data_IF_835981238547
#
_entry.id   IF_835981238547
#
_cell.length_a   1.000
_cell.length_b   1.000
_cell.length_c   1.000
_cell.angle_alpha   90.00
_cell.angle_beta   90.00
_cell.angle_gamma   90.00
#
_symmetry.space_group_name_H-M   'P 1'
#
loop_
_entity.id
_entity.type
_entity.pdbx_description
1 polymer ?
#
# COMPACT_ATOMS: atom_id res chain seq x y z
N UNK A 1 59.48 35.96 -40.09
CA UNK A 1 60.24 37.40 -39.69
C UNK A 1 58.37 38.00 -39.19
N UNK A 2 58.53 38.58 -38.22
CA UNK A 2 59.24 38.65 -36.86
C UNK A 2 58.13 39.05 -35.88
N UNK A 3 58.62 38.55 -34.47
CA UNK A 3 58.49 38.93 -32.98
C UNK A 3 56.84 39.57 -32.92
N UNK A 4 56.69 39.52 -31.68
CA UNK A 4 57.56 39.41 -30.36
C UNK A 4 56.29 39.17 -28.94
N UNK A 5 56.85 38.60 -28.37
CA UNK A 5 56.94 39.09 -26.81
C UNK A 5 55.65 39.17 -25.92
N UNK A 6 55.58 38.26 -24.59
CA UNK A 6 55.87 38.62 -23.16
C UNK A 6 54.44 39.30 -22.96
N UNK A 7 53.75 38.60 -22.30
CA UNK A 7 54.65 38.55 -20.51
C UNK A 7 53.86 37.95 -19.24
N UNK A 8 53.87 37.11 -18.56
CA UNK A 8 53.64 36.83 -16.70
C UNK A 8 52.97 37.02 -16.33
N UNK A 9 52.34 35.56 -15.98
CA UNK A 9 52.32 35.32 -14.24
C UNK A 9 50.79 35.92 -13.89
N UNK A 10 49.89 34.65 -13.15
CA UNK A 10 49.72 34.94 -11.96
C UNK A 10 49.12 33.42 -11.48
N UNK A 11 49.64 32.85 -10.85
CA UNK A 11 49.36 31.73 -9.92
C UNK A 11 48.54 32.02 -8.46
N UNK A 12 47.42 31.60 -9.01
CA UNK A 12 46.23 31.48 -8.02
C UNK A 12 46.28 29.98 -7.76
N UNK A 13 46.58 29.51 -6.88
CA UNK A 13 46.05 28.26 -6.22
C UNK A 13 44.96 28.29 -5.21
N UNK A 14 43.58 27.85 -5.95
CA UNK A 14 42.20 28.38 -5.04
C UNK A 14 42.34 26.67 -4.72
N UNK A 15 42.39 26.48 -2.70
CA UNK A 15 42.19 25.08 -2.34
C UNK A 15 40.88 25.05 -2.50
N UNK A 16 40.07 24.32 -3.55
CA UNK A 16 38.56 23.86 -3.04
C UNK A 16 38.55 23.00 -1.66
N UNK A 17 37.90 23.47 -1.04
CA UNK A 17 37.61 22.88 0.88
C UNK A 17 36.42 22.09 0.13
N UNK A 18 36.36 21.25 -0.10
CA UNK A 18 35.10 20.43 -0.07
C UNK A 18 34.50 20.68 1.69
N UNK A 19 33.83 21.31 1.80
CA UNK A 19 32.87 21.05 2.73
C UNK A 19 31.71 20.15 2.50
N UNK A 20 32.00 18.97 3.08
CA UNK A 20 30.67 17.89 2.68
C UNK A 20 29.53 18.26 4.30
N UNK A 21 28.64 18.97 3.90
CA UNK A 21 27.41 19.36 4.46
C UNK A 21 26.52 18.36 4.97
N UNK A 22 27.18 17.32 6.49
CA UNK A 22 26.12 16.66 6.18
C UNK A 22 24.71 17.19 7.36
N UNK A 23 23.72 17.44 6.69
CA UNK A 23 22.84 18.20 6.67
C UNK A 23 21.97 17.44 7.92
N UNK A 24 22.60 16.96 9.03
CA UNK A 24 21.91 16.37 10.19
C UNK A 24 20.55 16.96 9.99
N UNK A 25 19.37 16.98 9.52
CA UNK A 25 18.41 17.27 9.75
C UNK A 25 17.47 16.82 11.22
N UNK A 26 18.07 16.85 12.54
CA UNK A 26 17.05 17.45 13.47
C UNK A 26 15.77 17.98 13.48
N UNK A 27 14.90 16.85 13.21
CA UNK A 27 13.48 17.05 13.22
C UNK A 27 13.04 17.52 14.65
N UNK A 28 13.30 18.74 14.84
CA UNK A 28 12.91 18.96 16.10
C UNK A 28 11.16 18.56 16.06
N UNK A 29 10.27 17.60 17.05
CA UNK A 29 9.41 17.57 17.38
C UNK A 29 8.33 19.26 17.89
N UNK A 30 8.29 19.91 17.14
CA UNK A 30 7.73 20.91 17.28
C UNK A 30 6.36 20.21 16.99
N UNK A 31 5.25 20.48 17.93
CA UNK A 31 4.32 19.75 18.71
C UNK A 31 2.92 20.33 17.58
N UNK A 32 2.87 19.63 16.53
CA UNK A 32 1.99 20.33 15.33
C UNK A 32 0.92 18.80 15.36
N UNK A 33 -0.47 18.81 15.33
CA UNK A 33 -1.38 18.27 15.77
C UNK A 33 -1.80 17.86 14.36
N UNK A 34 -1.05 17.21 13.48
CA UNK A 34 -1.77 16.27 12.13
C UNK A 34 -0.67 14.97 12.45
N UNK A 35 -1.09 14.17 11.83
CA UNK A 35 -0.92 12.81 11.01
C UNK A 35 0.29 12.85 10.77
N UNK A 36 1.32 11.63 11.00
CA UNK A 36 2.09 11.40 10.33
C UNK A 36 2.52 11.61 8.48
N UNK A 37 2.85 12.77 8.10
CA UNK A 37 3.17 13.41 6.56
C UNK A 37 3.66 11.71 5.75
N UNK A 38 3.01 12.55 4.75
CA UNK A 38 3.45 10.89 3.32
C UNK A 38 5.23 11.14 3.68
N UNK A 39 5.88 12.20 3.87
CA UNK A 39 7.52 12.85 3.85
C UNK A 39 7.90 11.72 5.17
N UNK A 40 7.21 12.24 6.33
CA UNK A 40 7.78 11.37 7.64
C UNK A 40 7.76 10.17 7.65
N UNK A 41 6.53 9.32 6.79
CA UNK A 41 6.36 8.08 6.63
C UNK A 41 7.50 7.84 6.09
N UNK A 42 7.92 8.25 4.93
CA UNK A 42 8.99 7.95 3.34
C UNK A 42 10.43 7.59 4.39
N UNK A 43 10.34 8.87 5.56
CA UNK A 43 11.49 8.83 6.64
C UNK A 43 11.53 7.98 7.57
N UNK A 44 11.06 6.95 7.64
CA UNK A 44 10.85 5.85 8.15
C UNK A 44 11.48 4.73 7.92
N UNK A 45 12.75 4.92 9.08
CA UNK A 45 14.08 3.98 8.60
C UNK A 45 14.41 2.94 9.68
N UNK A 46 14.48 1.51 9.41
CA UNK A 46 14.39 0.46 10.55
C UNK A 46 15.72 -0.18 10.25
N UNK A 47 16.84 -0.39 10.16
CA UNK A 47 17.93 -1.20 9.98
C UNK A 47 18.10 -2.87 11.32
N UNK A 48 17.82 -2.32 12.26
CA UNK A 48 17.77 -3.36 13.40
C UNK A 48 16.82 -3.11 14.24
N UNK A 49 16.35 -4.36 15.07
CA UNK A 49 15.50 -4.45 15.98
C UNK A 49 15.57 -3.12 16.79
N UNK A 50 16.51 -3.03 17.26
CA UNK A 50 16.17 -1.47 18.17
C UNK A 50 16.26 -0.21 17.80
N UNK A 51 15.84 -0.24 16.44
CA UNK A 51 15.49 1.23 15.52
C UNK A 51 13.91 0.94 15.51
N UNK A 52 12.69 0.45 15.99
CA UNK A 52 11.55 0.16 16.22
C UNK A 52 11.11 1.11 16.92
N UNK A 53 10.41 2.06 16.68
CA UNK A 53 9.83 2.67 17.47
C UNK A 53 8.21 3.18 17.91
N UNK A 54 7.58 2.36 17.00
CA UNK A 54 6.34 2.70 16.74
C UNK A 54 5.52 1.90 17.42
N UNK A 55 6.39 0.40 17.76
CA UNK A 55 5.59 -0.76 18.34
C UNK A 55 5.94 -0.35 20.19
N UNK A 56 5.03 -1.47 21.02
CA UNK A 56 5.24 -1.30 22.57
C UNK A 56 6.26 -2.92 22.19
N UNK A 57 7.50 -2.39 23.14
CA UNK A 57 8.32 -2.69 23.87
C UNK A 57 8.64 -4.16 24.00
N UNK A 58 7.55 -4.52 24.55
CA UNK A 58 6.95 -6.20 25.08
C UNK A 58 6.37 -7.06 23.78
N UNK A 59 5.93 -6.30 23.24
CA UNK A 59 5.14 -6.98 21.69
C UNK A 59 5.60 -8.34 21.68
N UNK A 60 4.79 -9.53 21.20
CA UNK A 60 5.18 -11.15 20.80
C UNK A 60 5.44 -11.35 20.00
N UNK A 61 4.76 -10.09 19.01
CA UNK A 61 4.57 -10.47 17.50
C UNK A 61 6.01 -9.97 17.14
N UNK A 62 6.24 -8.47 16.95
CA UNK A 62 7.50 -7.64 16.75
C UNK A 62 8.90 -8.52 17.57
N UNK A 63 8.62 -9.47 18.14
CA UNK A 63 9.86 -10.58 18.81
C UNK A 63 9.81 -11.46 17.80
N UNK A 64 8.72 -11.95 17.54
CA UNK A 64 8.83 -13.34 16.74
C UNK A 64 9.38 -12.88 15.11
N UNK A 65 8.79 -11.58 14.68
CA UNK A 65 9.56 -10.91 13.22
C UNK A 65 10.93 -10.98 13.17
N UNK A 66 11.25 -10.22 14.24
CA UNK A 66 13.03 -9.61 14.24
C UNK A 66 13.80 -11.28 14.46
N UNK A 67 13.00 -12.06 15.46
CA UNK A 67 13.79 -13.61 15.63
C UNK A 67 14.27 -14.31 14.05
N UNK A 68 12.74 -14.06 13.56
CA UNK A 68 12.93 -14.72 12.40
C UNK A 68 13.90 -14.14 11.25
N UNK A 69 13.85 -12.65 11.09
CA UNK A 69 14.60 -11.83 9.85
C UNK A 69 16.04 -12.44 10.62
N UNK A 70 16.34 -12.40 11.44
CA UNK A 70 17.79 -12.69 12.36
C UNK A 70 17.82 -13.99 11.79
N UNK A 71 17.72 -14.69 11.93
CA UNK A 71 17.72 -16.63 11.81
C UNK A 71 17.93 -16.53 9.96
N UNK A 72 16.97 -15.82 9.75
CA UNK A 72 16.82 -16.21 8.07
C UNK A 72 18.06 -15.40 7.38
N UNK A 73 18.88 -14.46 7.96
CA UNK A 73 19.72 -13.47 7.94
C UNK A 73 20.93 -14.24 7.90
N UNK A 74 21.56 -14.96 8.97
CA UNK A 74 22.21 -15.16 9.65
C UNK A 74 23.14 -16.31 9.18
N UNK A 75 24.33 -16.39 8.00
CA UNK A 75 24.93 -17.38 7.63
C UNK A 75 25.15 -18.46 8.74
N UNK A 76 24.89 -19.92 8.00
CA UNK A 76 24.86 -21.48 9.09
C UNK A 76 24.23 -21.30 9.81
N UNK A 77 22.74 -20.93 10.08
CA UNK A 77 22.12 -20.95 10.73
C UNK A 77 20.98 -21.60 10.00
N UNK A 78 20.61 -22.62 10.73
CA UNK A 78 19.14 -23.61 10.29
C UNK A 78 18.64 -23.43 9.24
N UNK A 79 18.02 -21.90 9.97
CA UNK A 79 17.09 -21.22 8.94
C UNK A 79 17.51 -20.03 8.51
N UNK A 80 18.61 -20.27 7.71
CA UNK A 80 19.38 -19.70 7.20
C UNK A 80 18.62 -19.48 5.61
N UNK A 81 18.34 -18.00 4.62
CA UNK A 81 17.33 -17.89 3.65
C UNK A 81 18.36 -17.42 2.69
N UNK A 82 19.01 -17.59 1.57
CA UNK A 82 19.44 -16.71 0.38
C UNK A 82 18.51 -15.82 0.15
N UNK A 83 19.11 -14.77 0.09
CA UNK A 83 19.18 -13.54 -0.76
C UNK A 83 17.75 -13.86 -1.46
N UNK A 84 18.61 -14.03 -2.71
CA UNK A 84 17.08 -14.67 -3.89
C UNK A 84 16.03 -15.40 -3.63
N UNK A 85 16.10 -15.80 -2.08
CA UNK A 85 14.80 -16.34 -1.72
C UNK A 85 13.88 -15.44 -0.53
N UNK A 86 14.39 -14.66 -0.16
CA UNK A 86 13.83 -13.79 0.85
C UNK A 86 12.42 -12.96 0.29
N UNK A 87 11.25 -13.46 0.01
CA UNK A 87 10.27 -12.94 -0.46
C UNK A 87 9.30 -12.95 0.45
N UNK A 88 8.98 -11.30 0.65
CA UNK A 88 8.34 -10.64 1.71
C UNK A 88 6.44 -10.19 0.97
N UNK A 89 5.50 -11.06 1.43
CA UNK A 89 3.94 -10.50 0.91
C UNK A 89 3.20 -9.26 1.15
N UNK A 90 2.59 -8.27 1.20
CA UNK A 90 1.89 -7.82 2.10
C UNK A 90 0.42 -7.49 1.29
N UNK A 91 -0.63 -7.84 2.00
CA UNK A 91 -1.50 -6.82 1.11
C UNK A 91 -1.82 -5.48 1.72
N UNK A 92 -2.65 -4.45 1.45
CA UNK A 92 -2.70 -3.14 1.64
C UNK A 92 -3.38 -2.36 2.47
N UNK A 93 -4.57 -2.85 2.07
CA UNK A 93 -5.99 -2.38 3.02
C UNK A 93 -5.90 -2.84 4.62
N UNK A 94 -5.97 -2.39 5.25
CA UNK A 94 -5.78 -3.00 6.97
C UNK A 94 -4.76 -4.05 6.60
N UNK A 95 -3.86 -4.07 6.04
CA UNK A 95 -2.51 -4.51 6.76
C UNK A 95 -1.37 -3.07 6.69
N UNK A 96 -1.03 -2.42 6.00
CA UNK A 96 -0.14 -1.05 6.41
C UNK A 96 -0.96 -0.07 6.03
N UNK A 97 -2.57 -0.02 5.68
CA UNK A 97 -2.87 1.55 4.95
C UNK A 97 -4.49 0.65 5.54
N UNK A 98 -4.55 2.32 5.83
CA UNK A 98 -6.00 2.38 6.66
C UNK A 98 -7.19 1.57 5.97
N UNK A 99 -8.19 0.54 6.61
CA UNK A 99 -9.33 0.11 6.18
C UNK A 99 -10.89 0.63 7.06
N UNK A 100 -10.23 0.67 7.64
CA UNK A 100 -11.40 0.72 9.09
C UNK A 100 -12.14 2.31 9.26
N UNK A 101 -11.13 3.53 8.72
CA UNK A 101 -12.34 4.72 8.96
C UNK A 101 -12.94 5.24 7.38
N UNK A 102 -13.36 5.05 7.31
CA UNK A 102 -14.44 3.95 7.61
C UNK A 102 -15.06 2.92 6.52
N UNK A 103 -13.82 3.19 5.01
CA UNK A 103 -13.70 2.41 4.45
C UNK A 103 -12.37 2.39 3.23
N UNK A 104 -12.32 1.23 2.45
CA UNK A 104 -11.79 1.36 1.60
C UNK A 104 -11.24 2.72 0.67
N UNK A 105 -9.84 2.98 0.26
CA UNK A 105 -9.91 4.32 -0.59
C UNK A 105 -10.61 4.30 -1.74
N UNK A 106 -10.29 3.42 -2.20
CA UNK A 106 -11.01 3.04 -3.86
C UNK A 106 -12.57 3.31 -4.06
N UNK A 107 -13.51 2.76 -2.97
CA UNK A 107 -14.59 2.98 -2.67
C UNK A 107 -15.38 4.27 -2.26
N UNK A 108 -15.13 5.15 -0.92
CA UNK A 108 -14.84 6.31 -1.08
C UNK A 108 -14.44 6.54 -2.31
N UNK A 109 -14.06 7.29 -3.07
CA UNK A 109 -13.21 7.53 -4.05
C UNK A 109 -14.63 7.51 -5.27
N UNK A 110 -15.10 6.45 -5.62
CA UNK A 110 -16.18 6.22 -6.56
C UNK A 110 -17.37 6.69 -5.67
N UNK A 111 -17.51 6.79 -4.50
CA UNK A 111 -18.11 7.25 -3.84
C UNK A 111 -18.59 8.99 -4.35
N UNK A 112 -17.37 9.37 -3.95
CA UNK A 112 -16.94 10.83 -4.09
C UNK A 112 -17.18 11.38 -5.99
N UNK A 113 -16.63 10.30 -6.62
CA UNK A 113 -17.19 10.30 -7.89
C UNK A 113 -18.54 10.50 -8.71
N UNK A 114 -19.10 9.48 -8.30
CA UNK A 114 -20.62 9.27 -8.51
C UNK A 114 -21.85 10.52 -7.89
N UNK A 115 -21.48 11.21 -6.72
CA UNK A 115 -22.19 12.25 -5.85
C UNK A 115 -21.96 13.23 -5.81
N UNK A 116 -20.36 13.41 -5.94
CA UNK A 116 -20.11 14.78 -5.39
C UNK A 116 -19.22 15.47 -6.67
N UNK A 117 -18.57 14.98 -7.04
CA UNK A 117 -17.84 15.08 -8.30
C UNK A 117 -18.60 16.07 -8.96
N UNK A 118 -18.56 17.52 -9.47
CA UNK A 118 -19.38 18.79 -10.02
C UNK A 118 -18.57 18.68 -11.59
N UNK A 119 -17.52 17.91 -12.12
CA UNK A 119 -17.00 17.47 -13.20
C UNK A 119 -17.36 16.13 -13.89
N UNK A 120 -18.10 15.38 -13.30
CA UNK A 120 -18.34 14.36 -13.70
C UNK A 120 -19.71 14.10 -13.70
N UNK A 121 -21.09 13.52 -15.05
CA UNK A 121 -22.37 13.33 -14.56
C UNK A 121 -21.80 11.97 -15.16
N UNK A 122 -22.61 11.16 -13.73
CA UNK A 122 -23.00 9.42 -13.70
C UNK A 122 -24.08 9.22 -14.35
N UNK A 123 -24.19 8.03 -15.07
CA UNK A 123 -25.65 7.68 -15.50
C UNK A 123 -26.29 7.40 -14.36
N UNK A 124 -28.09 7.38 -14.57
CA UNK A 124 -28.86 7.38 -13.47
C UNK A 124 -29.05 6.58 -12.59
N UNK A 125 -28.49 4.91 -13.56
CA UNK A 125 -28.31 3.75 -12.68
C UNK A 125 -27.06 3.74 -11.65
N UNK A 126 -25.99 4.34 -12.18
CA UNK A 126 -24.59 4.69 -11.67
C UNK A 126 -24.76 5.50 -10.00
N UNK A 127 -25.65 6.37 -10.57
CA UNK A 127 -26.00 7.63 -9.42
C UNK A 127 -26.74 6.68 -8.28
N UNK A 128 -28.41 6.55 -8.68
CA UNK A 128 -28.52 5.23 -8.21
C UNK A 128 -28.50 4.59 -6.78
N UNK A 129 -27.44 3.63 -7.76
CA UNK A 129 -26.57 2.94 -6.77
C UNK A 129 -25.25 3.27 -5.65
N UNK A 130 -24.61 4.42 -6.21
CA UNK A 130 -24.25 4.96 -5.15
C UNK A 130 -24.90 5.75 -4.01
N UNK A 131 -26.30 5.84 -4.09
CA UNK A 131 -27.04 6.95 -3.00
C UNK A 131 -27.27 5.58 -2.17
N UNK A 132 -27.44 4.38 -3.49
CA UNK A 132 -28.01 2.65 -1.96
C UNK A 132 -27.16 2.33 -1.48
N UNK A 133 -25.72 2.66 -2.00
CA UNK A 133 -24.76 1.47 -1.39
C UNK A 133 -23.87 2.67 -0.37
N UNK A 134 -24.20 4.06 -0.53
CA UNK A 134 -23.22 5.08 0.49
C UNK A 134 -23.52 4.73 2.07
N UNK A 135 -24.42 4.09 2.80
CA UNK A 135 -24.55 4.15 3.89
C UNK A 135 -24.31 2.80 4.11
N UNK A 136 -24.25 1.64 3.21
CA UNK A 136 -23.51 0.27 3.88
C UNK A 136 -21.88 0.78 3.55
N UNK A 137 -21.51 1.15 3.00
CA UNK A 137 -20.03 1.71 2.77
C UNK A 137 -19.51 2.70 3.93
N UNK A 138 -20.28 3.51 4.31
CA UNK A 138 -19.76 4.12 5.49
C UNK A 138 -19.96 4.26 7.40
N UNK A 139 -20.99 2.92 6.56
CA UNK A 139 -21.08 1.71 8.53
C UNK A 139 -20.77 0.25 8.29
N UNK A 140 -19.96 0.27 6.87
CA UNK A 140 -18.89 -1.02 6.75
C UNK A 140 -20.83 -2.26 7.29
N UNK A 141 -22.09 -2.06 6.74
CA UNK A 141 -22.79 -3.37 7.06
C UNK A 141 -22.56 -3.93 5.71
N UNK A 142 -22.83 -5.07 5.77
CA UNK A 142 -22.70 -6.11 4.91
C UNK A 142 -23.48 -5.81 3.68
N UNK A 143 -22.87 -5.66 2.45
CA UNK A 143 -23.03 -5.82 0.66
C UNK A 143 -23.40 -7.07 0.53
N UNK A 144 -24.85 -7.31 -0.16
CA UNK A 144 -25.03 -8.38 -1.09
C UNK A 144 -24.40 -9.03 -2.08
N UNK A 145 -24.14 -10.49 -2.39
CA UNK A 145 -23.01 -10.49 -3.47
C UNK A 145 -23.41 -9.74 -4.83
N UNK A 146 -24.49 -9.69 -5.15
CA UNK A 146 -25.26 -8.29 -6.30
C UNK A 146 -24.60 -7.50 -6.25
N UNK A 147 -24.79 -6.59 -4.78
CA UNK A 147 -24.02 -5.56 -4.62
C UNK A 147 -22.44 -5.44 -4.93
N UNK A 148 -21.72 -6.18 -4.22
CA UNK A 148 -20.53 -6.32 -4.73
C UNK A 148 -20.11 -6.46 -5.86
N UNK A 149 -20.35 -7.39 -6.53
CA UNK A 149 -20.14 -7.15 -7.86
C UNK A 149 -20.77 -5.85 -8.68
N UNK A 150 -21.66 -5.80 -8.38
CA UNK A 150 -22.22 -3.93 -9.23
C UNK A 150 -21.01 -3.02 -8.79
N UNK A 151 -20.63 -2.98 -7.23
CA UNK A 151 -19.74 -2.00 -7.57
C UNK A 151 -18.46 -2.30 -7.90
N UNK A 152 -17.74 -3.39 -8.06
CA UNK A 152 -16.92 -3.88 -8.47
C UNK A 152 -16.53 -3.17 -10.19
N UNK A 153 -18.08 -3.53 -10.66
CA UNK A 153 -18.27 -2.81 -12.24
C UNK A 153 -18.47 -1.51 -12.32
N UNK A 154 -18.52 -0.56 -11.40
CA UNK A 154 -18.60 0.97 -11.25
C UNK A 154 -17.35 1.12 -10.77
N UNK A 155 -16.55 0.78 -10.22
CA UNK A 155 -14.97 0.45 -9.58
C UNK A 155 -14.05 1.35 -11.09
N UNK A 156 -14.56 0.97 -12.21
CA UNK A 156 -13.47 0.89 -13.43
C UNK A 156 -14.66 1.83 -14.37
N UNK A 157 -16.38 1.97 -14.28
CA UNK A 157 -17.13 2.48 -15.31
C UNK A 157 -17.08 3.74 -14.75
N UNK A 158 -16.99 4.25 -14.06
CA UNK A 158 -16.88 5.77 -13.06
C UNK A 158 -15.96 6.37 -13.88
N UNK A 159 -15.00 6.15 -14.38
CA UNK A 159 -13.69 6.44 -14.64
C UNK A 159 -13.43 6.20 -16.57
N UNK A 160 -14.22 5.37 -16.92
CA UNK A 160 -13.99 4.90 -18.08
C UNK A 160 -13.56 6.35 -19.48
N UNK A 161 -12.75 6.12 -20.42
CA UNK A 161 -12.39 7.09 -21.20
C UNK A 161 -11.01 8.07 -20.55
N UNK A 162 -10.77 7.88 -19.07
CA UNK A 162 -9.53 8.54 -18.58
C UNK A 162 -8.35 8.22 -18.96
N UNK A 163 -7.08 8.76 -19.28
CA UNK A 163 -6.20 8.07 -19.42
C UNK A 163 -4.97 7.65 -18.27
N UNK A 164 -4.62 6.61 -18.54
CA UNK A 164 -3.79 6.35 -16.67
C UNK A 164 -3.18 7.63 -16.38
N UNK A 165 -2.52 8.96 -16.89
CA UNK A 165 -2.15 9.57 -16.30
C UNK A 165 -3.56 11.04 -15.86
N UNK A 166 -4.70 10.66 -16.38
CA UNK A 166 -5.80 11.49 -15.58
C UNK A 166 -6.56 11.02 -14.75
N UNK A 167 -6.29 9.38 -14.51
CA UNK A 167 -6.99 8.85 -13.07
C UNK A 167 -5.44 9.10 -12.42
N UNK A 168 -4.16 8.76 -12.61
CA UNK A 168 -3.50 9.07 -11.34
C UNK A 168 -3.49 10.41 -11.41
N UNK A 169 -3.99 11.82 -11.59
CA UNK A 169 -4.21 12.69 -10.97
C UNK A 169 -5.42 13.00 -10.44
N UNK A 170 -6.52 12.44 -10.56
CA UNK A 170 -7.49 12.49 -9.55
C UNK A 170 -7.35 11.64 -8.51
N UNK A 171 -6.64 10.66 -8.70
CA UNK A 171 -6.08 9.63 -7.09
C UNK A 171 -5.31 10.59 -6.50
N UNK A 172 -4.29 11.23 -6.79
CA UNK A 172 -3.98 12.37 -6.21
C UNK A 172 -4.51 13.44 -5.57
N UNK A 173 -5.53 14.15 -6.20
CA UNK A 173 -6.04 15.05 -5.54
C UNK A 173 -6.81 14.23 -4.84
N UNK A 174 -7.72 13.20 -4.40
CA UNK A 174 -8.55 12.46 -3.84
C UNK A 174 -7.78 12.38 -3.04
N UNK A 175 -6.57 11.96 -2.71
CA UNK A 175 -6.01 11.43 -1.60
C UNK A 175 -5.17 12.84 -0.71
N UNK A 176 -5.54 14.36 -1.07
CA UNK A 176 -5.68 15.33 -0.29
C UNK A 176 -7.32 15.53 0.48
N UNK A 177 -8.20 14.67 0.29
CA UNK A 177 -9.01 14.96 1.07
C UNK A 177 -8.65 13.77 2.66
N UNK A 178 -10.05 14.68 3.43
CA UNK A 178 -9.64 14.14 4.88
C UNK A 178 -10.48 12.52 4.97
N UNK A 179 -9.84 12.27 6.09
CA UNK A 179 -10.48 10.77 5.97
C UNK A 179 -11.35 10.85 7.11
N UNK A 180 -12.79 9.84 6.94
CA UNK A 180 -13.91 9.80 8.03
C UNK A 180 -13.46 8.98 9.20
N UNK A 181 -14.28 10.25 10.43
CA UNK A 181 -14.14 9.54 11.57
C UNK A 181 -12.81 9.47 12.23
N UNK A 182 -11.84 10.04 11.60
CA UNK A 182 -10.53 10.35 12.14
C UNK A 182 -10.43 11.83 11.84
N UNK A 183 -9.51 12.45 12.99
CA UNK A 183 -9.01 14.22 12.82
C UNK A 183 -7.42 13.80 12.00
N UNK A 184 -7.70 15.12 11.52
CA UNK A 184 -6.52 15.41 11.20
C UNK A 184 -5.70 14.42 10.37
N UNK A 185 -5.94 13.79 9.71
CA UNK A 185 -5.97 12.40 8.73
C UNK A 185 -6.20 12.57 7.50
N UNK A 186 -5.59 13.18 6.37
CA UNK A 186 -5.96 12.84 4.56
C UNK A 186 -5.67 11.22 4.56
N UNK A 187 -6.30 11.39 3.07
CA UNK A 187 -6.42 9.94 3.10
C UNK A 187 -4.98 9.56 2.12
N UNK A 188 -4.37 10.26 1.98
CA UNK A 188 -2.85 9.66 1.37
C UNK A 188 -1.93 9.95 2.70
N UNK A 189 -2.19 9.75 3.52
CA UNK A 189 -1.32 9.73 4.48
C UNK A 189 -1.75 8.76 5.62
N UNK A 190 -2.96 7.63 5.46
CA UNK A 190 -3.55 6.92 6.43
C UNK A 190 -2.61 5.61 6.23
N UNK A 191 -1.26 5.79 6.22
CA UNK A 191 -0.53 4.46 6.98
C UNK A 191 -0.29 4.27 8.49
N UNK A 192 -0.33 2.50 8.61
CA UNK A 192 -0.11 2.33 9.69
C UNK A 192 1.66 2.22 9.73
N UNK A 193 2.04 3.46 10.91
CA UNK A 193 3.39 3.51 11.11
C UNK A 193 4.09 2.07 11.52
N UNK A 194 3.39 1.47 12.22
CA UNK A 194 4.14 -0.09 12.61
C UNK A 194 4.69 -0.94 11.85
N UNK A 195 3.51 -1.32 10.61
CA UNK A 195 3.28 -2.04 9.49
C UNK A 195 5.14 -1.35 8.44
N UNK A 196 4.78 -0.13 8.41
CA UNK A 196 5.65 0.46 7.56
C UNK A 196 7.28 0.14 7.81
N UNK A 197 7.29 0.36 9.26
CA UNK A 197 8.58 -0.31 9.91
C UNK A 197 8.94 -1.53 10.03
N UNK A 198 7.95 -2.40 9.77
CA UNK A 198 8.07 -3.91 9.33
C UNK A 198 8.87 -3.90 7.70
N UNK A 199 7.85 -3.18 6.73
CA UNK A 199 8.65 -3.08 5.91
C UNK A 199 9.93 -2.25 5.50
N UNK A 200 10.31 -1.37 5.81
CA UNK A 200 11.30 -0.55 5.95
C UNK A 200 12.37 -1.36 6.82
N UNK A 201 12.66 -2.59 7.22
CA UNK A 201 13.13 -3.21 8.57
C UNK A 201 13.21 -4.58 7.75
N UNK A 202 12.27 -5.30 6.86
CA UNK A 202 12.45 -6.40 6.17
C UNK A 202 13.25 -6.00 4.72
N UNK A 203 13.19 -4.69 3.77
CA UNK A 203 13.84 -4.27 2.71
C UNK A 203 15.07 -4.16 3.21
N UNK A 204 15.90 -3.72 4.66
CA UNK A 204 16.95 -3.30 4.50
C UNK A 204 17.45 -4.75 4.87
N UNK A 205 16.96 -5.18 5.46
CA UNK A 205 17.78 -6.96 5.41
C UNK A 205 17.56 -7.65 4.52
N UNK A 206 17.46 -7.35 3.19
CA UNK A 206 17.30 -7.93 2.08
C UNK A 206 16.78 -8.97 1.67
N UNK A 207 15.25 -8.53 2.25
CA UNK A 207 14.27 -9.46 1.57
C UNK A 207 13.34 -8.44 0.50
N UNK A 208 13.00 -9.00 -0.61
CA UNK A 208 12.11 -8.51 -1.61
C UNK A 208 10.67 -8.35 -1.01
N UNK A 209 10.59 -7.32 -1.09
CA UNK A 209 9.03 -6.95 -0.26
C UNK A 209 8.25 -6.70 -1.47
N UNK A 210 7.03 -7.14 -1.36
CA UNK A 210 6.11 -7.20 -2.40
C UNK A 210 4.50 -6.59 -1.81
N UNK A 211 4.10 -6.10 -2.70
CA UNK A 211 2.35 -5.76 -2.28
C UNK A 211 1.57 -6.46 -3.11
N UNK A 212 0.47 -7.32 -2.38
CA UNK A 212 -0.30 -8.23 -3.36
C UNK A 212 -1.88 -7.81 -2.69
N UNK A 213 -2.48 -7.00 -3.17
CA UNK A 213 -3.50 -5.93 -3.16
C UNK A 213 -4.63 -6.44 -3.77
N UNK A 214 -5.74 -6.14 -3.53
CA UNK A 214 -7.52 -6.38 -4.36
C UNK A 214 -7.46 -4.89 -4.76
N UNK A 215 -6.55 -3.78 -4.34
CA UNK A 215 -7.00 -2.51 -4.86
C UNK A 215 -6.28 -2.36 -6.64
N UNK A 216 -6.70 -1.34 -7.18
CA UNK A 216 -6.46 -1.40 -8.06
C UNK A 216 -5.21 -1.15 -8.93
N UNK A 217 -4.01 -1.41 -9.72
CA UNK A 217 -2.81 -0.89 -9.91
C UNK A 217 -2.67 0.86 -9.73
N UNK A 218 -3.44 0.91 -10.72
CA UNK A 218 -3.24 2.53 -10.59
C UNK A 218 -3.20 3.18 -9.31
N UNK A 219 -4.20 2.55 -8.25
CA UNK A 219 -4.41 3.49 -7.36
C UNK A 219 -3.48 2.74 -6.25
N UNK A 220 -3.02 1.77 -6.12
CA UNK A 220 -2.19 0.83 -4.91
C UNK A 220 -0.87 1.64 -5.48
N UNK A 221 -0.01 2.22 -7.11
CA UNK A 221 0.99 2.73 -7.21
C UNK A 221 1.17 4.01 -6.36
N UNK A 222 0.17 4.74 -6.41
CA UNK A 222 -0.38 6.37 -6.53
C UNK A 222 -0.34 6.37 -5.14
N UNK A 223 -1.06 5.66 -4.09
CA UNK A 223 -0.96 5.82 -2.82
C UNK A 223 0.93 5.43 -2.26
N UNK A 224 1.44 4.73 -2.56
CA UNK A 224 2.42 4.06 -2.11
C UNK A 224 4.00 4.90 -2.76
N UNK A 225 3.57 5.51 -3.96
CA UNK A 225 4.70 5.90 -4.58
C UNK A 225 5.33 7.00 -3.77
N UNK A 226 6.59 7.11 -3.63
CA UNK A 226 7.52 7.70 -2.74
C UNK A 226 7.76 8.12 -0.84
N UNK A 227 6.54 6.90 -0.48
CA UNK A 227 6.39 6.68 0.68
C UNK A 227 6.70 5.13 1.18
N UNK A 228 6.37 4.22 0.54
CA UNK A 228 6.80 3.07 0.70
C UNK A 228 7.94 2.51 0.23
N UNK A 229 8.96 1.96 0.81
CA UNK A 229 10.28 1.62 -0.04
C UNK A 229 10.08 0.46 -0.95
N UNK A 230 8.98 -0.07 -1.23
CA UNK A 230 8.60 -1.05 -2.45
C UNK A 230 8.81 -0.22 -3.84
N UNK A 231 9.60 -0.72 -4.73
CA UNK A 231 9.45 -0.44 -6.15
C UNK A 231 8.19 -0.89 -7.05
N UNK A 232 8.02 0.19 -7.82
CA UNK A 232 6.29 -0.14 -8.48
C UNK A 232 6.26 -1.54 -9.31
N UNK A 233 7.38 -2.40 -9.71
CA UNK A 233 7.36 -3.32 -10.17
C UNK A 233 6.91 -4.58 -9.68
N UNK A 234 7.13 -4.02 -8.19
CA UNK A 234 6.93 -4.98 -6.64
C UNK A 234 5.43 -5.10 -6.55
N UNK A 235 4.56 -4.42 -7.02
CA UNK A 235 3.02 -3.91 -6.89
C UNK A 235 2.20 -5.04 -7.61
N UNK A 236 1.83 -5.83 -6.71
CA UNK A 236 0.45 -6.74 -7.73
C UNK A 236 -0.54 -6.31 -6.81
N UNK A 237 -1.94 -6.30 -8.05
CA UNK A 237 -2.80 -5.36 -7.90
C UNK A 237 -4.38 -5.78 -8.80
N UNK A 238 -5.71 -5.75 -8.56
CA UNK A 238 -6.41 -5.70 -9.82
C UNK A 238 -6.24 -4.86 -10.37
N UNK A 239 -6.49 -5.48 -11.80
CA UNK A 239 -6.11 -5.01 -12.96
C UNK A 239 -7.06 -4.15 -13.89
N UNK A 240 -7.03 -2.87 -14.14
CA UNK A 240 -7.72 -2.11 -14.99
C UNK A 240 -7.77 -3.04 -16.65
N UNK A 241 -8.29 -3.05 -17.24
CA UNK A 241 -8.81 -3.34 -18.42
C UNK A 241 -8.82 -2.02 -19.17
N UNK A 242 -7.51 -1.88 -19.92
CA UNK A 242 -7.50 -0.86 -21.11
C UNK A 242 -7.75 -1.14 -22.21
N UNK A 243 -8.20 0.04 -23.19
CA UNK A 243 -8.46 -0.12 -24.56
C UNK A 243 -7.34 1.10 -25.59
N UNK A 244 -7.73 1.13 -26.18
CA UNK A 244 -7.09 2.65 -27.35
C UNK A 244 -8.82 3.19 -27.90
N UNK A 245 -8.44 4.31 -27.72
CA UNK A 245 -9.36 5.51 -28.50
C UNK A 245 -9.54 5.78 -29.94
N UNK A 246 -9.16 4.53 -30.69
CA UNK A 246 -9.23 4.36 -32.12
C UNK A 246 -9.33 2.16 -32.08
N UNK A 247 -9.15 2.01 -31.26
CA UNK A 247 -9.65 0.50 -31.40
C UNK A 247 -10.98 0.03 -31.88
N UNK A 248 -12.21 0.71 -31.49
CA UNK A 248 -13.63 0.64 -31.96
C UNK A 248 -13.77 -1.00 -31.36
N UNK A 249 -14.25 -1.72 -32.18
CA UNK A 249 -14.44 -3.04 -31.92
C UNK A 249 -13.13 -4.06 -32.35
N UNK A 250 -12.38 -3.58 -32.46
CA UNK A 250 -11.17 -4.55 -32.52
C UNK A 250 -10.45 -5.33 -31.09
N UNK A 251 -9.96 -6.45 -31.21
CA UNK A 251 -9.00 -6.92 -29.92
C UNK A 251 -7.99 -6.22 -29.71
N UNK A 252 -7.08 -6.39 -28.93
CA UNK A 252 -5.55 -6.17 -28.30
C UNK A 252 -4.71 -6.60 -29.75
N UNK A 253 -5.11 -7.78 -29.89
CA UNK A 253 -4.12 -8.48 -30.81
C UNK A 253 -4.35 -8.30 -32.34
N UNK A 254 -5.37 -7.64 -33.08
CA UNK A 254 -5.64 -7.18 -34.12
C UNK A 254 -5.63 -5.67 -34.38
N UNK A 255 -5.04 -4.61 -33.41
CA UNK A 255 -5.18 -3.69 -33.35
C UNK A 255 -3.49 -3.14 -33.24
N UNK A 256 -3.63 -2.18 -34.29
CA UNK A 256 -2.06 -1.48 -33.83
C UNK A 256 -2.31 -0.36 -33.79
N UNK A 257 -1.50 0.07 -32.62
CA UNK A 257 -2.03 1.34 -31.89
C UNK A 257 -1.10 2.58 -32.68
N UNK A 258 -1.39 3.70 -33.05
CA UNK A 258 -1.23 4.52 -33.79
C UNK A 258 -0.72 6.06 -32.45
N UNK A 259 0.53 6.19 -32.17
CA UNK A 259 0.63 6.97 -31.04
C UNK A 259 0.23 8.73 -31.92
N UNK A 260 -0.05 8.90 -32.67
CA UNK A 260 -0.78 10.48 -33.18
C UNK A 260 -1.97 10.36 -33.60
N UNK A 261 -2.89 9.71 -33.50
CA UNK A 261 -3.97 9.67 -33.49
C UNK A 261 -5.42 9.00 -32.21
N UNK A 262 -4.43 8.25 -31.68
CA UNK A 262 -4.79 7.52 -30.41
C UNK A 262 -4.45 7.72 -28.83
N UNK A 263 -5.35 7.62 -28.06
CA UNK A 263 -4.79 7.45 -26.43
C UNK A 263 -4.85 5.98 -25.67
N UNK A 264 -4.21 5.81 -25.37
CA UNK A 264 -4.55 4.54 -24.40
C UNK A 264 -5.69 4.54 -22.87
N UNK A 265 -6.89 4.49 -22.65
CA UNK A 265 -7.51 4.77 -22.16
C UNK A 265 -8.04 3.66 -21.12
N UNK A 266 -9.33 4.01 -20.11
CA UNK A 266 -9.18 2.89 -19.17
C UNK A 266 -10.85 2.56 -19.63
N UNK A 267 -11.11 1.10 -20.44
CA UNK A 267 -11.71 0.92 -21.14
C UNK A 267 -13.69 0.44 -20.45
N UNK A 268 -13.49 0.71 -19.15
CA UNK A 268 -14.65 0.76 -18.36
C UNK A 268 -15.35 -0.69 -17.85
N UNK A 269 -15.01 -1.42 -18.23
CA UNK A 269 -14.61 -2.97 -17.89
C UNK A 269 -14.81 -3.27 -16.96
N UNK A 270 -14.98 -4.42 -16.03
CA UNK A 270 -15.06 -4.84 -14.47
C UNK A 270 -13.40 -5.07 -14.69
N UNK A 271 -12.84 -4.68 -13.67
CA UNK A 271 -11.10 -5.26 -13.33
C UNK A 271 -10.89 -6.66 -12.96
N UNK A 272 -10.30 -6.87 -12.82
CA UNK A 272 -9.39 -8.36 -13.11
C UNK A 272 -9.10 -8.54 -11.36
N UNK A 273 -9.98 -8.82 -10.71
CA UNK A 273 -10.14 -8.98 -9.08
C UNK A 273 -9.05 -9.67 -8.55
N UNK A 274 -8.14 -8.77 -7.83
CA UNK A 274 -6.75 -9.81 -6.86
C UNK A 274 -7.54 -9.87 -5.62
N UNK A 275 -8.10 -11.53 -5.43
CA UNK A 275 -8.59 -11.09 -3.97
C UNK A 275 -8.53 -12.26 -4.06
N UNK A 276 -8.64 -13.22 -2.66
CA UNK A 276 -8.76 -14.68 -2.43
C UNK A 276 -7.36 -15.61 -2.95
N UNK A 277 -7.76 -16.80 -3.08
CA UNK A 277 -7.34 -17.85 -4.63
C UNK A 277 -6.37 -16.53 -5.68
N UNK A 278 -7.17 -16.12 -5.76
CA UNK A 278 -6.09 -15.23 -7.14
C UNK A 278 -5.16 -14.76 -6.75
N UNK A 279 -4.62 -14.01 -5.19
CA UNK A 279 -3.68 -13.61 -4.86
C UNK A 279 -2.30 -14.93 -5.35
N UNK A 280 -2.84 -15.85 -5.19
CA UNK A 280 -1.96 -17.36 -5.38
C UNK A 280 -1.65 -17.00 -6.77
N UNK A 281 -2.55 -17.22 -7.70
CA UNK A 281 -2.08 -17.32 -9.26
C UNK A 281 -0.87 -16.03 -9.42
N UNK A 282 -1.70 -14.89 -8.84
CA UNK A 282 -1.06 -13.47 -9.24
C UNK A 282 0.38 -13.72 -8.55
N UNK A 283 0.78 -13.97 -7.35
CA UNK A 283 2.23 -14.43 -7.08
C UNK A 283 2.78 -15.51 -7.84
N UNK A 284 2.28 -16.28 -8.24
CA UNK A 284 2.78 -17.26 -9.14
C UNK A 284 3.39 -16.53 -10.62
N UNK A 285 2.64 -15.43 -10.92
CA UNK A 285 2.91 -15.69 -12.54
C UNK A 285 3.80 -13.97 -12.37
N UNK A 286 3.74 -13.49 -11.34
CA UNK A 286 4.49 -12.21 -11.08
C UNK A 286 5.53 -12.27 -10.69
N UNK A 287 5.89 -12.99 -9.39
CA UNK A 287 7.09 -13.36 -8.94
C UNK A 287 7.51 -14.80 -9.39
N UNK A 288 6.93 -15.37 -9.62
CA UNK A 288 7.73 -16.93 -9.75
C UNK A 288 8.54 -17.71 -8.89
N UNK A 289 8.41 -17.23 -7.27
CA UNK A 289 8.90 -17.57 -5.91
C UNK A 289 7.97 -17.45 -5.16
N UNK A 290 7.81 -18.71 -4.38
CA UNK A 290 7.14 -19.14 -3.16
C UNK A 290 7.27 -17.80 -1.73
N UNK A 291 6.62 -17.26 -1.68
CA UNK A 291 7.29 -15.72 -0.02
C UNK A 291 7.22 -16.88 1.00
N UNK A 292 8.25 -16.69 1.97
CA UNK A 292 8.69 -16.48 3.24
C UNK A 292 7.74 -16.13 4.22
N UNK A 293 7.55 -15.16 3.88
CA UNK A 293 6.70 -14.29 4.88
C UNK A 293 4.79 -13.45 4.30
N UNK A 294 4.31 -13.71 4.99
CA UNK A 294 2.94 -12.84 4.52
C UNK A 294 2.34 -12.03 5.38
N UNK A 295 1.55 -11.23 5.36
CA UNK A 295 1.10 -9.92 5.67
C UNK A 295 -0.15 -9.87 5.05
N UNK A 296 -1.42 -9.95 6.31
CA UNK A 296 -2.55 -9.34 5.73
C UNK A 296 -3.47 -9.17 6.89
N UNK A 297 -5.02 -9.07 7.01
CA UNK A 297 -5.90 -8.50 7.19
C UNK A 297 -7.18 -9.08 7.56
N UNK A 298 -7.59 -10.65 6.59
CA UNK A 298 -8.74 -10.92 6.11
C UNK A 298 -8.91 -12.39 5.91
N UNK A 299 -9.96 -12.80 5.32
CA UNK A 299 -9.98 -13.82 4.83
C UNK A 299 -9.88 -13.47 3.02
N UNK A 300 -9.98 -12.75 2.21
CA UNK A 300 -9.18 -12.11 1.27
C UNK A 300 -7.78 -12.88 0.81
N UNK A 301 -6.89 -12.69 1.82
CA UNK A 301 -5.59 -13.07 2.36
C UNK A 301 -4.80 -14.42 2.18
N UNK A 302 -6.47 -14.96 2.92
CA UNK A 302 -6.04 -16.58 3.20
C UNK A 302 -5.09 -17.45 1.73
N UNK A 303 -5.36 -17.06 0.85
CA UNK A 303 -4.76 -18.11 -0.53
C UNK A 303 -3.22 -17.43 -0.21
N UNK A 304 -3.46 -16.31 0.26
CA UNK A 304 -1.51 -15.54 0.00
C UNK A 304 -0.68 -16.33 1.31
N UNK A 305 -1.51 -16.59 2.91
CA UNK A 305 -0.96 -16.82 3.75
C UNK A 305 -0.86 -18.53 3.71
N UNK A 306 -1.68 -19.45 3.37
CA UNK A 306 -1.70 -20.53 2.80
C UNK A 306 -0.89 -21.03 1.95
N UNK A 307 -0.56 -20.10 0.32
CA UNK A 307 0.33 -20.63 0.02
C UNK A 307 1.89 -20.27 0.17
N UNK A 308 1.82 -19.08 1.24
CA UNK A 308 3.43 -19.08 1.75
C UNK A 308 3.50 -20.39 2.91
N UNK A 309 2.77 -21.04 3.47
CA UNK A 309 3.08 -21.91 4.84
C UNK A 309 3.18 -23.02 4.17
N UNK A 310 2.54 -23.94 2.76
CA UNK A 310 2.30 -25.03 2.58
C UNK A 310 3.68 -25.57 1.60
N UNK A 311 4.21 -26.40 2.10
CA UNK A 311 4.99 -27.18 1.61
C UNK A 311 6.65 -25.95 1.09
N UNK A 312 6.45 -24.67 1.97
CA UNK A 312 7.44 -24.56 1.68
C UNK A 312 9.06 -24.50 2.00
N UNK A 313 10.20 -24.96 1.19
CA UNK A 313 11.39 -25.27 1.59
C UNK A 313 12.22 -24.30 2.77
N UNK A 314 11.52 -23.43 3.00
CA UNK A 314 12.05 -22.75 4.13
C UNK A 314 11.13 -22.14 5.39
N UNK A 315 12.11 -22.00 6.56
CA UNK A 315 11.17 -21.54 7.40
C UNK A 315 9.83 -20.44 6.57
N UNK A 316 9.02 -20.21 7.48
CA UNK A 316 8.11 -19.22 6.96
C UNK A 316 6.80 -18.87 7.71
N UNK A 317 6.40 -17.99 7.55
CA UNK A 317 5.55 -17.27 8.65
C UNK A 317 4.05 -16.09 7.84
N UNK A 318 3.40 -16.56 8.29
CA UNK A 318 1.96 -16.26 8.12
C UNK A 318 1.67 -14.50 9.29
N UNK A 319 0.74 -13.76 8.92
CA UNK A 319 0.91 -12.95 10.00
C UNK A 319 -0.72 -11.67 9.65
N UNK A 320 -1.59 -11.97 10.77
CA UNK A 320 -2.59 -11.06 10.42
C UNK A 320 -2.88 -10.17 11.25
N UNK A 321 -2.86 -9.13 10.96
CA UNK A 321 -3.38 -7.61 11.45
C UNK A 321 -4.79 -7.45 11.48
N UNK A 322 -4.59 -7.90 12.65
CA UNK A 322 -6.20 -7.24 13.76
C UNK A 322 -6.94 -6.28 13.50
N UNK A 323 -8.26 -5.44 13.36
CA UNK A 323 -8.96 -4.10 13.59
C UNK A 323 -9.33 -4.52 14.83
N UNK A 324 -8.89 -4.89 15.83
CA UNK A 324 -9.06 -4.54 17.18
C UNK A 324 -9.32 -3.51 18.32
N UNK A 325 -8.80 -2.44 17.67
CA UNK A 325 -8.43 -1.03 17.90
C UNK A 325 -9.81 -0.04 18.20
N UNK A 326 -10.48 0.47 19.16
CA UNK A 326 -12.11 1.00 18.91
C UNK A 326 -11.46 2.54 19.24
N UNK A 327 -10.52 2.32 19.97
CA UNK A 327 -10.01 4.34 20.51
C UNK A 327 -9.54 4.87 19.76
N UNK A 328 -8.61 4.09 19.11
CA UNK A 328 -7.78 4.91 18.08
C UNK A 328 -7.83 5.14 16.84
N UNK A 329 -8.91 3.44 16.23
CA UNK A 329 -9.11 4.05 15.02
C UNK A 329 -10.49 2.81 15.05
N UNK A 330 -11.39 2.74 14.00
CA UNK A 330 -12.89 2.14 13.76
C UNK A 330 -12.66 1.30 14.00
N UNK A 331 -12.20 0.22 14.84
CA UNK A 331 -11.81 -1.21 15.01
C UNK A 331 -13.03 -1.72 14.96
N UNK A 332 -13.43 -3.34 14.44
CA UNK A 332 -14.00 -4.32 14.10
C UNK A 332 -13.97 -5.00 15.33
N UNK A 333 -14.32 -5.07 16.56
CA UNK A 333 -14.31 -6.39 17.50
C UNK A 333 -15.02 -7.86 16.91
N UNK A 334 -16.07 -7.99 16.01
CA UNK A 334 -16.36 -8.92 15.64
C UNK A 334 -15.68 -10.00 14.70
N UNK A 335 -15.30 -8.86 13.82
CA UNK A 335 -14.72 -9.37 12.72
C UNK A 335 -12.89 -9.74 13.41
N UNK A 336 -12.41 -9.01 14.24
CA UNK A 336 -10.76 -9.33 14.72
C UNK A 336 -10.91 -10.54 15.56
N UNK A 337 -11.93 -10.83 16.23
CA UNK A 337 -12.28 -12.18 16.85
C UNK A 337 -12.21 -13.06 16.09
N UNK A 338 -13.21 -13.27 14.88
CA UNK A 338 -13.24 -14.35 13.84
C UNK A 338 -11.89 -14.34 13.09
N UNK A 339 -10.96 -13.61 12.93
CA UNK A 339 -10.17 -13.27 12.38
C UNK A 339 -8.70 -14.17 13.10
N UNK A 340 -8.67 -14.19 14.57
CA UNK A 340 -8.31 -14.60 15.68
C UNK A 340 -8.87 -16.13 15.66
N UNK A 341 -9.39 -16.42 16.23
CA UNK A 341 -10.01 -17.52 15.84
C UNK A 341 -9.60 -18.53 15.12
N UNK A 342 -9.42 -18.01 13.51
CA UNK A 342 -9.09 -18.46 12.61
C UNK A 342 -7.68 -18.74 12.28
N UNK A 343 -6.83 -16.94 13.09
CA UNK A 343 -5.30 -17.28 12.45
C UNK A 343 -4.90 -18.44 13.32
N UNK A 344 -5.31 -19.13 14.92
CA UNK A 344 -4.82 -20.05 15.88
C UNK A 344 -5.06 -21.30 15.16
N UNK A 345 -6.46 -21.54 14.20
CA UNK A 345 -6.93 -22.83 13.97
C UNK A 345 -5.97 -22.98 12.77
N UNK A 346 -5.29 -21.87 11.95
CA UNK A 346 -4.74 -22.03 10.88
C UNK A 346 -3.00 -22.27 10.85
N UNK A 347 -2.86 -21.88 12.30
CA UNK A 347 -1.38 -21.55 12.18
C UNK A 347 -0.75 -20.43 11.96
N UNK A 348 -1.80 -19.55 12.21
CA UNK A 348 -1.32 -18.12 11.25
C UNK A 348 -1.00 -17.10 12.67
N UNK A 349 -0.12 -16.30 12.96
CA UNK A 349 -0.09 -15.14 13.94
C UNK A 349 -0.94 -14.15 13.65
N UNK A 350 -0.91 -13.13 15.22
CA UNK A 350 -1.58 -12.38 14.73
C UNK A 350 -0.88 -10.82 15.48
N UNK A 351 -1.56 -10.02 15.07
CA UNK A 351 -0.73 -8.54 15.19
C UNK A 351 -1.83 -7.70 15.73
N UNK A 352 -2.12 -7.40 16.82
CA UNK A 352 -3.27 -7.13 17.89
C UNK A 352 -2.69 -5.17 17.15
N UNK A 353 -3.32 -4.46 16.80
CA UNK A 353 -3.54 -2.70 16.64
C UNK A 353 -3.52 -2.28 18.24
N UNK A 354 -4.72 -2.81 19.00
CA UNK A 354 -4.87 -2.29 20.34
C UNK A 354 -3.53 -2.43 20.97
N UNK A 355 -2.85 -3.54 21.21
CA UNK A 355 -2.53 -4.10 22.20
C UNK A 355 -0.99 -4.07 21.79
N UNK A 356 -0.47 -3.96 20.56
CA UNK A 356 1.04 -4.22 20.07
C UNK A 356 1.74 -2.86 19.39
N UNK A 357 0.51 -2.13 18.91
CA UNK A 357 1.02 -0.84 18.26
C UNK A 357 1.31 -0.06 19.48
N UNK A 358 2.23 0.82 19.62
CA UNK A 358 2.03 2.37 20.07
C UNK A 358 1.25 3.42 19.83
N UNK A 359 1.49 3.25 18.49
CA UNK A 359 0.74 4.82 17.64
C UNK A 359 0.03 3.42 16.40
N UNK A 360 -0.94 4.37 15.58
CA UNK A 360 -0.92 4.14 14.43
C UNK A 360 -0.92 4.72 13.07
N UNK A 361 -1.01 5.97 13.54
CA UNK A 361 -1.25 6.79 12.32
C UNK A 361 -0.38 8.25 12.83
N UNK A 362 0.58 8.06 14.11
CA UNK A 362 0.76 9.62 14.79
C UNK A 362 -0.10 9.70 15.95
N UNK A 363 0.57 10.17 17.05
CA UNK A 363 0.02 10.42 18.71
C UNK A 363 -1.59 11.64 17.96
N UNK A 364 -1.62 12.61 17.10
CA UNK A 364 -3.19 13.45 16.82
C UNK A 364 -3.71 13.25 15.99
N UNK A 365 -3.93 11.85 15.85
CA UNK A 365 -5.23 11.42 14.85
C UNK A 365 -6.19 11.24 16.10
N UNK A 366 -7.33 10.98 16.15
CA UNK A 366 -7.90 11.10 17.03
C UNK A 366 -9.43 10.56 16.22
N UNK A 367 -9.88 9.29 16.76
CA UNK A 367 -11.07 8.98 16.48
C UNK A 367 -12.37 9.81 16.68
N UNK A 368 -13.23 10.58 15.37
CA UNK A 368 -14.02 10.84 15.63
C UNK A 368 -15.54 10.11 15.99
N UNK A 369 -16.35 10.88 16.93
CA UNK A 369 -17.80 9.71 16.85
C UNK A 369 -18.39 9.85 15.35
N UNK A 370 -18.82 9.21 14.85
CA UNK A 370 -19.81 9.51 13.46
C UNK A 370 -21.47 10.20 13.76
#
# INVERSE_FOLDING_TARGET
MPNSKNSITNRNKILSCLFSATLAISVLLSGNSQAATREEVAAVKVEKAADFRYWNGDSPTLKKITQFVEEATRPGHPHFIPASRRVAVFDMDGTFYCETAPLYFQETMFLHRALEDKSYTPDKNMANFAKKIQPKIMNKTGMTPKESKRLVDYLTKAYAGMTPEEYRAYVRNFMQTNETGLTNLKRGEAFYLPMVEIISYLSNNGFAVYIDSACSFPTTRELVEDVIPIPSDRIIASDFIYTTTGMGKDTPENHFYDRYTEKVVISGKPLVDNAKTRKIFSLLNQIGKKPVLAFGNSMGDSGMFEYTLQDNPYNSAAFCVLCDDTKRELGNLGKAADMERTALKRGWNTISMRDEFKTIYGDNVKRTDR
#
